data_IF_886361491839
#
_entry.id   IF_886361491839
#
_cell.length_a   1.000
_cell.length_b   1.000
_cell.length_c   1.000
_cell.angle_alpha   90.00
_cell.angle_beta   90.00
_cell.angle_gamma   90.00
#
_symmetry.space_group_name_H-M   'P 1'
#
loop_
_entity.id
_entity.type
_entity.pdbx_description
1 polymer ?
#
# COMPACT_ATOMS: atom_id res chain seq x y z
N UNK A 1 -23.67 6.21 -24.05
CA UNK A 1 -24.53 4.79 -24.05
C UNK A 1 -26.13 4.91 -23.89
N UNK A 2 -26.79 3.94 -24.10
CA UNK A 2 -28.23 4.64 -24.07
C UNK A 2 -28.56 4.07 -23.06
N UNK A 3 -30.02 4.33 -22.23
CA UNK A 3 -30.32 3.86 -21.18
C UNK A 3 -30.61 2.17 -21.37
N UNK A 4 -30.88 1.78 -22.39
CA UNK A 4 -31.17 -0.13 -22.57
C UNK A 4 -29.46 -0.55 -22.81
N UNK A 5 -28.63 0.18 -22.86
CA UNK A 5 -27.58 -0.59 -23.10
C UNK A 5 -26.93 -0.25 -21.38
N UNK A 6 -27.11 0.46 -20.56
CA UNK A 6 -26.76 0.35 -19.18
C UNK A 6 -27.37 -0.73 -18.18
N UNK A 7 -28.99 -0.41 -18.37
CA UNK A 7 -29.75 -2.06 -18.01
C UNK A 7 -28.66 -2.99 -18.52
N UNK A 8 -28.44 -3.30 -19.22
CA UNK A 8 -28.12 -4.66 -19.84
C UNK A 8 -26.50 -4.63 -18.87
N UNK A 9 -25.55 -4.29 -18.99
CA UNK A 9 -24.59 -4.13 -18.60
C UNK A 9 -24.47 -4.18 -16.83
N UNK A 10 -25.65 -3.68 -16.36
CA UNK A 10 -26.09 -4.11 -15.06
C UNK A 10 -26.01 -5.43 -14.62
N UNK A 11 -26.85 -5.87 -15.38
CA UNK A 11 -27.34 -7.57 -15.37
C UNK A 11 -25.74 -8.08 -15.49
N UNK A 12 -24.94 -7.90 -17.06
CA UNK A 12 -23.86 -8.40 -16.42
C UNK A 12 -23.02 -8.49 -15.58
N UNK A 13 -22.69 -7.54 -14.95
CA UNK A 13 -21.43 -7.05 -13.77
C UNK A 13 -22.75 -7.59 -13.03
N UNK A 14 -23.74 -8.01 -12.53
CA UNK A 14 -24.30 -8.63 -11.25
C UNK A 14 -23.94 -9.85 -11.66
N UNK A 15 -24.21 -10.69 -12.74
CA UNK A 15 -23.99 -11.91 -13.02
C UNK A 15 -22.54 -12.50 -12.93
N UNK A 16 -21.41 -11.27 -12.92
CA UNK A 16 -19.95 -11.92 -12.62
C UNK A 16 -19.60 -11.44 -11.53
N UNK A 17 -19.74 -10.05 -10.56
CA UNK A 17 -19.52 -10.01 -9.42
C UNK A 17 -20.11 -10.17 -8.12
N UNK A 18 -21.73 -10.63 -8.53
CA UNK A 18 -22.20 -11.01 -7.85
C UNK A 18 -21.80 -12.00 -5.97
N UNK A 19 -21.28 -12.85 -6.50
CA UNK A 19 -20.35 -13.42 -5.06
C UNK A 19 -19.30 -12.92 -4.54
N UNK A 20 -18.47 -11.90 -5.16
CA UNK A 20 -17.47 -11.00 -4.83
C UNK A 20 -17.89 -9.86 -4.10
N UNK A 21 -18.98 -8.65 -4.27
CA UNK A 21 -19.87 -8.61 -4.03
C UNK A 21 -20.06 -8.75 -2.69
N UNK A 22 -20.75 -10.05 -2.34
CA UNK A 22 -21.55 -10.20 -1.14
C UNK A 22 -20.40 -10.73 0.19
N UNK A 23 -18.87 -11.11 -0.25
CA UNK A 23 -18.26 -11.12 0.06
C UNK A 23 -17.82 -10.32 1.03
N UNK A 24 -17.79 -8.93 0.28
CA UNK A 24 -16.87 -7.79 0.36
C UNK A 24 -17.83 -6.40 0.57
N UNK A 25 -19.08 -6.33 0.38
CA UNK A 25 -20.16 -5.78 0.24
C UNK A 25 -20.55 -5.23 1.66
N UNK A 26 -20.60 -4.25 1.84
CA UNK A 26 -21.84 -3.81 3.81
C UNK A 26 -23.45 -4.05 3.17
N UNK A 27 -24.13 -3.60 1.84
CA UNK A 27 -24.92 -3.42 1.40
C UNK A 27 -25.14 -3.97 0.27
N UNK A 28 -26.44 -4.70 0.09
CA UNK A 28 -27.28 -5.66 -0.93
C UNK A 28 -27.21 -5.05 -2.09
N UNK A 29 -27.40 -3.29 -1.99
CA UNK A 29 -27.41 -2.86 -3.42
C UNK A 29 -26.47 -1.90 -3.55
N UNK A 30 -24.97 -2.38 -3.58
CA UNK A 30 -23.86 -2.08 -3.93
C UNK A 30 -23.42 -1.89 -5.63
N UNK A 31 -23.89 -2.87 -6.52
CA UNK A 31 -23.76 -2.69 -7.68
C UNK A 31 -24.54 -1.67 -8.49
N UNK A 32 -25.99 -0.90 -7.74
CA UNK A 32 -26.61 -0.26 -8.23
C UNK A 32 -25.92 1.18 -7.78
N UNK A 33 -25.42 1.37 -6.62
CA UNK A 33 -24.30 2.58 -6.23
C UNK A 33 -23.15 2.84 -6.67
N UNK A 34 -22.78 1.79 -7.54
CA UNK A 34 -21.69 1.54 -8.93
C UNK A 34 -22.15 2.08 -9.88
N UNK A 35 -23.09 2.09 -10.30
CA UNK A 35 -23.66 2.54 -11.64
C UNK A 35 -24.13 3.92 -11.54
N UNK A 36 -24.28 4.57 -10.25
CA UNK A 36 -24.66 5.58 -10.05
C UNK A 36 -23.17 6.38 -9.69
N UNK A 37 -22.32 6.03 -9.97
CA UNK A 37 -20.77 6.93 -9.13
C UNK A 37 -21.17 8.17 -10.09
N UNK A 38 -21.12 7.63 -11.17
CA UNK A 38 -20.70 8.99 -12.28
C UNK A 38 -21.57 10.08 -11.80
N UNK A 39 -22.71 10.16 -11.59
CA UNK A 39 -23.85 10.46 -11.14
C UNK A 39 -23.54 11.45 -9.50
N UNK A 40 -23.21 10.59 -8.70
CA UNK A 40 -22.38 11.19 -7.40
C UNK A 40 -21.22 11.36 -7.26
N UNK A 41 -20.17 11.23 -8.60
CA UNK A 41 -19.06 11.53 -8.29
C UNK A 41 -18.15 12.84 -7.52
N UNK A 42 -18.87 13.82 -7.85
CA UNK A 42 -18.72 15.56 -7.04
C UNK A 42 -18.69 15.10 -5.73
N UNK A 43 -19.96 14.64 -5.30
CA UNK A 43 -19.74 14.06 -3.77
C UNK A 43 -18.69 13.52 -2.93
N UNK A 44 -17.80 12.81 -4.14
CA UNK A 44 -16.58 12.14 -3.60
C UNK A 44 -15.23 12.85 -3.44
N UNK A 45 -15.30 13.82 -4.05
CA UNK A 45 -14.48 14.57 -4.18
C UNK A 45 -14.02 16.33 -3.46
N UNK A 46 -15.39 16.54 -2.73
CA UNK A 46 -15.18 17.06 -1.47
C UNK A 46 -15.38 16.55 -0.18
N UNK A 47 -15.12 14.93 -0.16
CA UNK A 47 -15.12 14.58 1.17
C UNK A 47 -13.29 15.07 2.06
N UNK A 48 -13.56 15.51 3.49
CA UNK A 48 -12.96 16.17 3.83
C UNK A 48 -11.70 14.68 4.49
N UNK A 49 -10.17 15.62 4.73
CA UNK A 49 -9.21 14.94 5.73
C UNK A 49 -9.34 13.45 6.18
N UNK A 50 -9.32 12.21 5.27
CA UNK A 50 -9.32 11.09 5.78
C UNK A 50 -8.20 10.74 6.41
N UNK A 51 -7.96 10.71 7.49
CA UNK A 51 -6.81 9.99 8.35
C UNK A 51 -6.56 8.33 7.83
N UNK A 52 -7.35 7.59 7.66
CA UNK A 52 -7.17 6.45 7.12
C UNK A 52 -6.24 6.19 5.62
N UNK A 53 -6.66 7.37 5.32
CA UNK A 53 -5.89 7.19 3.63
C UNK A 53 -4.08 7.24 3.73
N UNK A 54 -3.47 5.89 3.21
CA UNK A 54 -2.16 6.60 3.17
C UNK A 54 -1.32 7.35 2.00
N UNK A 55 -1.44 9.16 2.25
CA UNK A 55 -1.11 9.99 1.50
C UNK A 55 0.43 10.08 1.53
N UNK A 56 0.98 9.58 2.33
CA UNK A 56 2.78 9.86 2.20
C UNK A 56 3.34 8.73 1.28
N UNK A 57 2.35 7.56 1.26
CA UNK A 57 2.69 6.33 0.08
C UNK A 57 2.47 7.10 -1.40
N UNK A 58 1.13 7.61 -1.69
CA UNK A 58 0.79 7.87 -2.75
C UNK A 58 1.82 9.30 -3.53
N UNK A 59 1.93 9.91 -2.44
CA UNK A 59 2.97 11.08 -2.84
C UNK A 59 4.06 10.90 -3.40
N UNK A 60 4.78 9.64 -3.31
CA UNK A 60 5.79 9.29 -4.26
C UNK A 60 5.62 8.54 -5.66
N UNK A 61 4.35 8.75 -5.89
CA UNK A 61 4.20 8.47 -7.25
C UNK A 61 3.20 9.76 -8.25
N UNK A 62 2.39 10.41 -7.66
CA UNK A 62 1.97 11.13 -8.14
C UNK A 62 1.50 12.56 -7.87
N UNK A 63 0.53 13.35 -8.52
CA UNK A 63 1.07 14.93 -8.21
C UNK A 63 -0.37 14.79 -7.38
N UNK A 64 -0.27 16.32 -6.77
CA UNK A 64 -2.01 16.24 -5.89
C UNK A 64 -3.16 16.35 -6.50
N UNK A 65 -3.12 16.70 -7.69
CA UNK A 65 -4.58 16.77 -8.85
C UNK A 65 -4.76 15.12 -8.92
N UNK A 66 -3.70 14.70 -8.94
CA UNK A 66 -4.29 12.85 -9.25
C UNK A 66 -4.18 11.94 -8.34
N UNK A 67 -4.03 12.51 -7.17
CA UNK A 67 -3.75 11.98 -5.69
C UNK A 67 -5.63 12.62 -5.52
N UNK A 68 -5.91 13.29 -5.63
CA UNK A 68 -7.76 13.71 -5.06
C UNK A 68 -8.64 12.82 -5.90
N UNK A 69 -8.34 12.56 -7.36
CA UNK A 69 -8.95 11.66 -8.16
C UNK A 69 -8.48 10.16 -7.59
N UNK A 70 -7.75 9.63 -6.67
CA UNK A 70 -8.01 8.51 -6.21
C UNK A 70 -8.48 8.75 -5.01
N UNK A 71 -8.42 9.53 -4.08
CA UNK A 71 -8.98 9.54 -2.91
C UNK A 71 -10.74 9.78 -3.05
N UNK A 72 -10.98 10.09 -3.86
CA UNK A 72 -12.46 10.38 -4.37
C UNK A 72 -13.10 8.58 -4.62
N UNK A 73 -12.32 7.73 -5.05
CA UNK A 73 -12.44 6.12 -5.50
C UNK A 73 -12.39 5.47 -4.11
N UNK A 74 -11.27 5.74 -3.34
CA UNK A 74 -10.94 5.22 -1.92
C UNK A 74 -12.23 5.48 -1.29
N UNK A 75 -12.77 7.36 -0.98
CA UNK A 75 -13.99 7.20 -0.14
C UNK A 75 -15.15 6.40 -0.85
N UNK A 76 -15.49 6.43 -1.84
CA UNK A 76 -16.71 5.29 -2.53
C UNK A 76 -16.81 4.30 -2.23
N UNK A 77 -15.30 3.72 -2.00
CA UNK A 77 -15.25 2.28 -2.18
C UNK A 77 -15.36 2.30 -0.29
N UNK A 78 -15.31 2.68 0.24
CA UNK A 78 -15.24 2.70 1.81
C UNK A 78 -16.60 2.77 2.13
N UNK A 79 -17.35 3.06 1.44
CA UNK A 79 -18.60 3.59 1.68
C UNK A 79 -19.95 1.99 1.31
N UNK A 80 -19.28 1.42 0.36
CA UNK A 80 -19.89 0.44 -0.49
C UNK A 80 -19.04 -0.92 0.07
N UNK A 81 -18.17 -1.13 0.54
CA UNK A 81 -17.19 -2.41 0.92
C UNK A 81 -17.01 -2.23 2.73
N UNK A 82 -16.85 -3.33 3.33
CA UNK A 82 -16.55 -4.04 4.94
C UNK A 82 -15.03 -3.08 5.43
N UNK A 83 -15.24 -3.08 6.48
CA UNK A 83 -14.28 -1.98 6.81
C UNK A 83 -13.22 -2.81 6.99
N UNK A 84 -13.23 -3.83 7.18
CA UNK A 84 -11.96 -4.97 7.30
C UNK A 84 -10.93 -4.94 5.85
N UNK A 85 -11.78 -4.44 4.88
CA UNK A 85 -11.62 -4.24 3.37
C UNK A 85 -10.70 -2.82 2.94
N UNK A 86 -10.58 -1.93 4.23
CA UNK A 86 -9.79 -0.37 4.18
C UNK A 86 -8.62 -0.90 3.74
N UNK A 87 -7.75 -1.31 4.44
CA UNK A 87 -6.64 -1.62 4.16
C UNK A 87 -6.14 -2.16 2.77
N UNK A 88 -6.74 -3.13 2.09
CA UNK A 88 -6.88 -3.58 1.20
C UNK A 88 -7.14 -3.02 -0.12
N UNK A 89 -8.18 -2.11 0.12
CA UNK A 89 -8.60 -1.04 -1.22
C UNK A 89 -7.07 0.21 -1.05
N UNK A 90 -6.51 0.47 -0.03
CA UNK A 90 -5.69 0.98 -0.32
C UNK A 90 -4.07 0.72 -1.14
N UNK A 91 -4.41 -0.63 -0.78
CA UNK A 91 -2.98 -1.19 -1.59
C UNK A 91 -3.31 -2.13 -2.85
N UNK A 92 -4.82 -2.38 -3.63
CA UNK A 92 -5.37 -2.04 -4.75
C UNK A 92 -4.77 -0.84 -5.54
N UNK A 93 -5.25 0.12 -4.83
CA UNK A 93 -5.61 1.76 -5.49
C UNK A 93 -3.69 1.78 -5.58
N UNK A 94 -3.48 1.43 -4.95
CA UNK A 94 -1.26 1.40 -4.93
C UNK A 94 -0.87 0.77 -5.90
N UNK A 95 -1.35 -0.09 -6.06
CA UNK A 95 -1.00 -1.47 -7.17
C UNK A 95 -1.56 -0.89 -8.81
N UNK A 96 -2.62 -0.35 -9.23
CA UNK A 96 -3.18 0.17 -9.56
C UNK A 96 -3.33 1.22 -9.90
N UNK A 97 -2.70 2.50 -9.84
CA UNK A 97 -2.88 3.67 -9.06
C UNK A 97 -2.66 4.35 -11.18
N UNK A 98 -1.93 3.98 -11.90
CA UNK A 98 -1.78 4.30 -13.29
C UNK A 98 -2.70 4.09 -13.99
N UNK A 99 -3.45 3.23 -13.86
CA UNK A 99 -5.01 2.77 -15.04
C UNK A 99 -6.26 3.92 -14.26
N UNK A 100 -5.74 4.56 -13.16
CA UNK A 100 -6.81 5.62 -12.37
C UNK A 100 -7.08 7.00 -13.02
N UNK A 101 -5.63 7.34 -13.06
CA UNK A 101 -4.68 9.10 -13.27
C UNK A 101 -5.48 9.09 -14.54
N UNK A 102 -6.07 8.34 -15.86
CA UNK A 102 -6.07 8.64 -17.15
C UNK A 102 -7.27 10.07 -17.47
N UNK A 103 -7.14 11.06 -17.84
CA UNK A 103 -7.46 12.03 -18.29
C UNK A 103 -8.80 11.58 -18.97
N UNK A 104 -9.91 11.93 -19.06
CA UNK A 104 -11.34 11.73 -19.78
C UNK A 104 -11.74 10.47 -19.60
N UNK A 105 -11.54 9.36 -18.50
CA UNK A 105 -12.05 8.11 -18.30
C UNK A 105 -13.68 8.33 -18.33
N UNK A 106 -14.56 7.50 -19.60
CA UNK A 106 -15.58 7.47 -19.71
C UNK A 106 -16.21 6.32 -18.85
N UNK A 107 -17.37 6.12 -18.68
CA UNK A 107 -18.65 5.68 -17.66
C UNK A 107 -18.06 4.44 -17.19
N UNK A 108 -18.25 3.73 -19.09
CA UNK A 108 -18.17 2.25 -18.87
C UNK A 108 -16.89 2.13 -18.18
N UNK A 109 -15.58 2.52 -18.68
CA UNK A 109 -14.59 2.12 -18.14
C UNK A 109 -14.40 2.78 -16.42
N UNK A 110 -14.90 3.52 -16.31
CA UNK A 110 -14.36 3.88 -14.81
C UNK A 110 -15.20 2.42 -13.76
N UNK A 111 -16.78 2.35 -14.43
CA UNK A 111 -17.52 0.89 -13.86
C UNK A 111 -16.35 -0.03 -14.23
N UNK A 112 -15.83 -0.28 -15.06
CA UNK A 112 -14.96 -1.67 -15.00
C UNK A 112 -13.67 -1.57 -14.06
N UNK A 113 -13.40 -0.03 -14.17
CA UNK A 113 -11.90 -0.08 -13.01
C UNK A 113 -12.56 -0.37 -11.39
N UNK A 114 -13.61 0.13 -11.29
CA UNK A 114 -14.21 0.25 -10.21
C UNK A 114 -14.32 -1.54 -9.18
N UNK A 115 -15.09 -2.13 -10.31
CA UNK A 115 -15.51 -3.54 -10.24
C UNK A 115 -13.75 -4.41 -10.31
N UNK A 116 -13.17 -3.82 -11.31
CA UNK A 116 -11.66 -4.56 -10.96
C UNK A 116 -11.02 -4.42 -9.66
N UNK A 117 -10.92 -3.36 -9.24
CA UNK A 117 -10.75 -2.79 -7.63
C UNK A 117 -10.90 -3.78 -6.71
N UNK A 118 -12.50 -3.88 -6.60
CA UNK A 118 -13.34 -5.27 -5.70
C UNK A 118 -13.16 -6.04 -5.83
N UNK A 119 -12.75 -6.70 -7.28
CA UNK A 119 -12.28 -8.16 -7.28
C UNK A 119 -10.96 -8.38 -6.88
N UNK A 120 -10.07 -7.43 -6.31
CA UNK A 120 -8.96 -7.48 -6.41
C UNK A 120 -8.57 -7.06 -4.62
N UNK A 121 -9.54 -6.55 -4.30
CA UNK A 121 -9.83 -6.41 -2.78
C UNK A 121 -9.78 -7.86 -2.08
N UNK A 122 -10.89 -8.21 -2.82
CA UNK A 122 -11.48 -9.93 -2.29
C UNK A 122 -10.01 -10.58 -2.26
N UNK A 123 -9.22 -10.44 -3.91
CA UNK A 123 -8.29 -11.94 -4.13
C UNK A 123 -6.98 -11.21 -2.64
N UNK A 124 -6.76 -9.94 -2.90
CA UNK A 124 -5.70 -9.77 -1.79
C UNK A 124 -5.71 -10.16 -0.46
N UNK A 125 -6.50 -9.55 0.14
CA UNK A 125 -7.46 -10.30 1.85
C UNK A 125 -7.42 -11.46 1.55
N UNK A 126 -7.89 -12.86 0.86
CA UNK A 126 -7.64 -13.66 1.31
C UNK A 126 -6.49 -14.43 0.39
N UNK A 127 -5.56 -13.98 -0.03
CA UNK A 127 -4.17 -14.28 -0.39
C UNK A 127 -2.95 -13.95 1.25
N UNK A 128 -3.55 -12.32 1.81
CA UNK A 128 -2.86 -11.84 2.59
C UNK A 128 -3.08 -12.95 3.78
N UNK A 129 -4.34 -13.13 4.04
CA UNK A 129 -4.88 -14.53 5.10
C UNK A 129 -4.25 -16.03 5.02
N UNK A 130 -3.89 -16.00 3.98
CA UNK A 130 -3.60 -17.35 3.47
C UNK A 130 -2.10 -17.81 3.59
N UNK A 131 -1.00 -16.52 3.35
CA UNK A 131 0.56 -16.74 3.59
C UNK A 131 1.10 -16.10 4.42
N UNK A 132 -0.08 -15.89 5.77
CA UNK A 132 1.01 -15.33 6.86
C UNK A 132 1.49 -13.65 6.55
N UNK A 133 1.02 -13.19 5.80
CA UNK A 133 1.66 -12.34 5.79
C UNK A 133 1.46 -11.16 6.74
N UNK A 134 0.37 -11.17 7.57
CA UNK A 134 0.18 -10.52 8.48
C UNK A 134 1.11 -10.56 9.59
N UNK A 135 1.21 -12.19 10.28
CA UNK A 135 2.87 -11.77 11.29
C UNK A 135 3.83 -11.28 10.76
N UNK A 136 4.38 -11.64 9.30
CA UNK A 136 5.90 -10.32 8.38
C UNK A 136 5.45 -8.83 8.87
N UNK A 137 4.41 -8.69 8.41
CA UNK A 137 4.34 -7.26 8.55
C UNK A 137 4.40 -6.48 9.83
N UNK A 138 3.75 -7.43 10.88
CA UNK A 138 3.20 -7.16 12.29
C UNK A 138 5.04 -7.17 12.70
N UNK A 139 5.78 -7.87 12.48
CA UNK A 139 7.19 -8.45 13.04
C UNK A 139 7.80 -6.74 12.47
N UNK A 140 7.88 -6.46 11.10
CA UNK A 140 8.48 -5.07 10.60
C UNK A 140 7.98 -3.85 11.71
N UNK A 141 6.91 -4.14 11.37
CA UNK A 141 5.94 -2.25 12.49
C UNK A 141 6.30 -2.65 14.04
N UNK A 142 6.84 -4.07 14.53
CA UNK A 142 7.03 -3.47 15.58
C UNK A 142 8.68 -3.45 16.12
N UNK A 143 9.53 -3.84 15.25
CA UNK A 143 10.85 -3.20 14.68
C UNK A 143 11.17 -1.82 14.79
N UNK A 144 10.06 -1.16 13.53
CA UNK A 144 10.31 0.47 13.31
C UNK A 144 9.62 0.61 14.10
N UNK A 145 8.48 0.49 15.09
CA UNK A 145 7.65 1.23 16.01
C UNK A 145 8.87 1.10 17.48
N UNK A 146 10.09 0.07 17.67
CA UNK A 146 10.81 0.62 18.59
C UNK A 146 11.94 1.58 18.33
N UNK A 147 12.28 1.72 17.14
CA UNK A 147 12.76 2.82 16.18
C UNK A 147 12.25 4.32 16.40
N UNK A 148 11.53 4.30 16.35
CA UNK A 148 10.51 5.37 16.38
C UNK A 148 10.02 6.07 17.83
N UNK A 149 9.68 4.76 19.26
CA UNK A 149 10.07 5.06 20.49
C UNK A 149 11.63 5.54 20.83
N UNK A 150 12.75 5.36 20.64
CA UNK A 150 13.93 5.89 20.76
C UNK A 150 13.95 7.57 20.66
N UNK A 151 13.20 7.05 18.85
CA UNK A 151 13.45 8.66 18.80
C UNK A 151 12.46 9.86 19.15
N UNK A 152 11.49 9.20 19.58
CA UNK A 152 10.07 10.26 20.49
C UNK A 152 11.00 10.14 22.08
N UNK A 153 11.77 9.24 22.72
CA UNK A 153 12.27 9.45 23.63
C UNK A 153 13.58 10.71 23.88
N UNK A 154 14.28 10.40 22.79
CA UNK A 154 15.88 10.94 22.47
C UNK A 154 14.87 12.79 22.35
N UNK A 155 13.96 12.97 21.74
CA UNK A 155 13.72 14.27 21.44
C UNK A 155 12.37 15.04 23.08
N UNK A 156 12.57 13.94 23.77
CA UNK A 156 11.48 14.44 24.73
C UNK A 156 9.80 14.75 24.58
N UNK A 157 9.53 13.59 23.64
CA UNK A 157 8.41 13.54 23.19
C UNK A 157 7.30 12.34 24.43
N UNK A 158 6.71 13.55 24.22
CA UNK A 158 5.38 12.62 25.43
C UNK A 158 4.62 11.39 24.09
N UNK A 159 4.22 10.18 24.44
CA UNK A 159 3.78 9.65 23.88
C UNK A 159 3.11 8.86 24.37
N UNK A 160 2.05 8.08 24.04
CA UNK A 160 1.23 6.68 24.47
C UNK A 160 1.49 5.37 23.65
N UNK A 161 1.05 4.44 24.31
CA UNK A 161 1.23 3.08 23.72
C UNK A 161 -0.04 2.57 23.71
N UNK A 162 -0.72 2.02 22.63
CA UNK A 162 -1.93 1.50 22.65
C UNK A 162 -1.24 -0.41 22.77
N UNK A 163 -2.53 -1.38 23.20
CA UNK A 163 -2.24 -2.25 23.65
C UNK A 163 -1.47 -3.52 22.40
N UNK A 164 -1.43 -2.67 21.66
CA UNK A 164 -0.93 -3.89 20.27
C UNK A 164 0.48 -3.25 20.03
N UNK A 165 1.02 -2.36 20.77
CA UNK A 165 2.50 -1.77 20.77
C UNK A 165 2.54 -0.16 19.65
N UNK A 166 1.07 0.44 19.61
CA UNK A 166 1.01 1.36 18.55
C UNK A 166 1.09 2.71 19.69
N UNK A 167 1.90 3.45 18.60
CA UNK A 167 1.71 4.99 18.87
C UNK A 167 0.65 6.22 18.93
N UNK A 168 0.63 6.44 19.69
CA UNK A 168 -0.90 7.37 19.88
C UNK A 168 -0.31 8.93 20.01
N UNK A 169 0.89 9.43 19.03
CA UNK A 169 1.52 10.37 18.98
C UNK A 169 1.05 11.58 17.97
N UNK A 170 -0.70 12.51 18.60
CA UNK A 170 -1.27 13.26 17.70
C UNK A 170 -1.66 12.18 16.51
N UNK A 171 -2.57 12.61 15.64
CA UNK A 171 -3.83 12.03 14.58
C UNK A 171 -2.60 12.00 13.33
N UNK A 172 -1.49 12.45 13.72
CA UNK A 172 -0.17 12.57 12.48
C UNK A 172 0.16 11.35 12.10
N UNK A 173 1.14 10.85 12.93
CA UNK A 173 1.87 9.45 13.38
C UNK A 173 1.33 8.04 12.96
N UNK A 174 -0.10 8.41 13.23
CA UNK A 174 -1.80 7.51 12.65
C UNK A 174 -1.31 7.21 11.08
N UNK A 175 -1.12 8.25 10.61
CA UNK A 175 -1.09 8.68 9.35
C UNK A 175 0.07 7.63 8.30
N UNK A 176 1.33 7.92 9.36
CA UNK A 176 2.85 7.54 8.85
C UNK A 176 2.95 5.96 9.34
N UNK A 177 2.12 5.80 10.16
CA UNK A 177 2.14 4.14 10.34
C UNK A 177 1.49 3.24 9.70
N UNK A 178 0.18 3.96 9.03
CA UNK A 178 -0.59 3.05 8.12
C UNK A 178 -0.05 3.65 6.52
N UNK A 179 0.62 4.07 5.99
CA UNK A 179 1.33 4.68 5.23
C UNK A 179 2.13 3.29 4.84
N UNK A 180 3.18 2.88 6.07
CA UNK A 180 3.94 2.04 6.77
C UNK A 180 3.22 0.71 6.21
N UNK A 181 2.15 0.03 7.51
CA UNK A 181 1.66 -1.16 6.68
C UNK A 181 1.23 -1.25 5.60
N UNK A 182 0.80 0.00 4.63
CA UNK A 182 0.30 -0.59 3.20
C UNK A 182 1.33 -0.80 2.59
N UNK A 183 2.34 0.00 2.69
CA UNK A 183 3.60 -0.22 2.07
C UNK A 183 4.30 -1.46 2.08
N UNK A 184 4.80 -1.56 2.91
CA UNK A 184 4.66 -3.29 3.57
C UNK A 184 4.01 -3.82 2.62
N UNK A 185 2.73 -3.76 2.76
CA UNK A 185 1.37 -4.96 2.38
C UNK A 185 2.00 -5.04 0.69
N UNK A 186 1.92 -3.95 0.14
CA UNK A 186 2.25 -3.88 -1.05
C UNK A 186 3.51 -4.44 -1.27
N UNK A 187 4.31 -4.46 -0.87
CA UNK A 187 5.86 -4.89 -1.64
C UNK A 187 5.05 -6.28 -1.53
N UNK A 188 4.70 -7.28 -1.24
CA UNK A 188 4.23 -8.49 -1.51
C UNK A 188 3.65 -8.53 -2.68
N UNK A 189 2.70 -7.75 -3.44
CA UNK A 189 2.17 -8.02 -4.81
C UNK A 189 2.84 -7.20 -5.56
N UNK A 190 4.12 -6.34 -5.47
CA UNK A 190 4.42 -5.69 -6.45
C UNK A 190 5.63 -6.65 -7.15
N UNK A 191 5.44 -6.46 -8.55
CA UNK A 191 6.64 -7.03 -9.73
C UNK A 191 7.86 -6.19 -9.07
N UNK A 192 9.00 -7.22 -9.70
CA UNK A 192 10.32 -6.75 -9.62
C UNK A 192 10.36 -5.26 -9.80
N UNK A 193 9.97 -5.07 -11.05
CA UNK A 193 10.05 -3.50 -11.66
C UNK A 193 9.51 -2.34 -10.71
N UNK A 194 8.29 -2.85 -10.11
CA UNK A 194 7.41 -1.82 -9.32
C UNK A 194 8.12 -1.63 -8.20
N UNK A 195 8.95 -2.90 -7.55
CA UNK A 195 9.77 -2.84 -6.04
C UNK A 195 10.67 -2.23 -6.37
N UNK A 196 11.99 -2.13 -7.76
CA UNK A 196 12.73 -0.95 -7.62
C UNK A 196 12.18 0.64 -8.40
N UNK A 197 11.12 0.36 -8.90
CA UNK A 197 10.65 2.08 -8.84
C UNK A 197 10.35 2.91 -7.63
N UNK A 198 9.56 1.96 -6.42
CA UNK A 198 9.18 2.41 -4.87
C UNK A 198 10.54 2.39 -4.49
N UNK A 199 11.47 1.69 -4.17
CA UNK A 199 12.73 1.81 -3.92
C UNK A 199 13.41 3.07 -4.39
N UNK A 200 13.47 3.48 -5.79
CA UNK A 200 14.37 4.89 -6.34
C UNK A 200 13.53 6.04 -5.50
N UNK A 201 12.02 6.09 -5.50
CA UNK A 201 10.92 6.84 -5.33
C UNK A 201 11.10 7.58 -3.53
N UNK A 202 12.00 6.46 -3.07
CA UNK A 202 12.29 6.49 -1.70
C UNK A 202 13.63 6.71 -1.22
N UNK A 203 14.66 6.20 -2.15
CA UNK A 203 15.66 6.98 -2.64
C UNK A 203 15.89 7.85 -2.67
N UNK A 204 15.44 8.50 -3.63
CA UNK A 204 15.10 10.11 -4.00
C UNK A 204 14.70 11.14 -3.07
N UNK A 205 13.70 10.83 -2.36
CA UNK A 205 13.17 11.27 -1.05
C UNK A 205 14.05 11.59 -0.35
N UNK A 206 15.15 10.61 0.14
CA UNK A 206 15.89 10.54 1.66
C UNK A 206 16.99 10.99 1.08
N UNK A 207 17.61 11.33 -0.16
CA UNK A 207 18.47 11.75 -0.54
C UNK A 207 18.48 13.36 -0.86
N UNK A 208 17.34 13.88 -1.25
CA UNK A 208 17.19 15.17 -1.28
C UNK A 208 17.00 16.03 -0.07
N UNK A 209 16.70 15.24 0.86
CA UNK A 209 16.69 15.83 2.38
C UNK A 209 17.81 15.38 3.22
N UNK A 210 18.69 15.03 2.65
CA UNK A 210 20.40 14.57 2.95
C UNK A 210 20.39 13.48 3.66
N UNK A 211 19.63 13.22 3.99
CA UNK A 211 19.29 11.69 4.99
C UNK A 211 20.17 10.66 4.65
N UNK A 212 21.13 10.45 5.46
CA UNK A 212 21.91 8.75 5.27
C UNK A 212 21.11 7.26 5.48
N UNK A 213 21.54 6.63 4.59
CA UNK A 213 20.51 5.55 5.51
C UNK A 213 21.16 4.50 4.45
N UNK A 214 21.11 2.82 5.08
CA UNK A 214 21.80 2.07 4.70
C UNK A 214 20.80 1.55 3.44
N UNK A 215 21.31 0.60 1.93
CA UNK A 215 20.38 0.25 1.28
C UNK A 215 19.10 -0.87 1.66
N UNK A 216 19.43 -1.82 2.66
CA UNK A 216 18.99 -2.80 3.74
C UNK A 216 17.94 -2.78 3.97
N UNK A 217 17.56 -0.81 4.56
CA UNK A 217 16.66 -0.69 5.81
C UNK A 217 16.13 0.62 5.23
N UNK A 218 16.42 0.88 3.62
CA UNK A 218 15.82 2.21 3.04
C UNK A 218 14.48 2.35 3.55
N UNK A 219 13.11 1.46 3.69
CA UNK A 219 12.27 1.85 4.17
C UNK A 219 11.96 2.10 5.40
N UNK A 220 12.90 1.59 6.55
CA UNK A 220 12.89 1.98 7.85
C UNK A 220 13.29 2.93 8.16
N UNK A 221 14.57 3.35 7.41
CA UNK A 221 14.60 4.88 7.43
C UNK A 221 14.19 6.34 6.95
N UNK A 222 13.16 5.40 5.78
CA UNK A 222 11.89 6.57 5.52
C UNK A 222 10.75 6.64 6.13
N UNK A 223 10.16 5.35 6.81
CA UNK A 223 9.55 5.72 8.23
C UNK A 223 10.20 6.48 9.14
N UNK A 224 11.15 6.31 9.53
CA UNK A 224 11.63 7.40 10.84
C UNK A 224 11.65 9.00 10.16
N UNK A 225 12.10 8.94 8.62
CA UNK A 225 12.41 10.29 8.53
C UNK A 225 10.65 11.23 8.61
N UNK A 226 9.73 10.34 7.72
CA UNK A 226 8.09 10.84 7.70
C UNK A 226 7.85 11.43 8.98
N UNK A 227 8.15 10.16 10.14
CA UNK A 227 7.65 10.28 11.48
C UNK A 227 8.45 11.77 12.42
N UNK A 228 9.37 11.82 11.94
CA UNK A 228 9.92 12.87 12.58
C UNK A 228 9.75 14.28 11.56
N UNK A 229 9.48 14.18 10.48
CA UNK A 229 9.08 15.36 9.09
C UNK A 229 7.64 15.67 10.22
N UNK A 230 6.54 14.84 10.02
CA UNK A 230 5.45 15.18 10.50
C UNK A 230 5.34 15.99 12.31
N UNK A 231 6.40 15.19 13.20
CA UNK A 231 6.06 15.73 14.46
C UNK A 231 7.41 17.20 14.32
N UNK A 232 8.23 17.33 13.60
CA UNK A 232 9.19 18.43 13.53
C UNK A 232 10.27 18.11 14.19
N UNK A 233 10.80 17.07 14.24
CA UNK A 233 11.87 16.29 15.38
C UNK A 233 12.83 16.26 14.54
N UNK A 234 14.20 16.22 14.89
CA UNK A 234 15.50 15.89 14.89
C UNK A 234 16.04 14.32 14.54
N UNK A 235 16.48 14.03 13.21
CA UNK A 235 16.90 12.88 13.28
C UNK A 235 18.26 12.49 13.56
N UNK A 236 18.62 11.86 14.88
CA UNK A 236 19.84 11.86 15.12
C UNK A 236 20.97 11.33 14.13
N UNK A 237 22.57 11.53 14.60
CA UNK A 237 23.01 11.66 13.71
C UNK A 237 23.52 10.22 13.55
N UNK A 238 23.22 9.61 15.11
CA UNK A 238 24.15 8.62 15.22
C UNK A 238 22.96 6.95 14.61
N UNK A 239 21.96 7.26 14.50
CA UNK A 239 21.27 6.09 13.51
C UNK A 239 21.49 6.46 11.94
N UNK A 240 22.14 7.06 11.76
CA UNK A 240 22.31 6.99 10.66
C UNK A 240 23.94 6.52 10.14
N UNK A 241 24.75 6.36 11.39
CA UNK A 241 26.15 6.36 11.62
C UNK A 241 26.26 4.48 11.52
N UNK A 242 25.29 3.69 12.16
CA UNK A 242 24.88 2.46 12.76
C UNK A 242 24.69 1.52 11.23
N UNK A 243 23.81 2.23 10.27
CA UNK A 243 24.42 1.37 8.48
C UNK A 243 25.10 1.43 8.03
N UNK A 244 26.28 2.51 8.40
CA UNK A 244 27.53 2.12 7.82
C UNK A 244 28.93 1.13 8.24
N UNK A 245 28.60 0.54 9.75
CA UNK A 245 29.55 -0.65 9.70
C UNK A 245 28.64 -1.89 9.67
N UNK A 246 27.78 -1.93 9.59
CA UNK A 246 27.52 -3.07 9.00
C UNK A 246 27.39 -3.51 7.91
N UNK A 247 27.58 -2.45 6.67
CA UNK A 247 28.04 -2.70 5.71
C UNK A 247 28.67 -3.70 4.67
N UNK A 248 29.76 -3.85 5.35
CA UNK A 248 31.11 -4.76 4.91
C UNK A 248 30.59 -6.32 5.34
N UNK A 249 29.94 -6.69 6.50
CA UNK A 249 29.66 -8.19 6.98
C UNK A 249 28.28 -8.73 6.08
N UNK A 250 27.51 -8.45 5.51
CA UNK A 250 26.52 -8.42 5.44
C UNK A 250 26.34 -8.97 3.29
N UNK A 251 27.22 -7.67 2.75
CA UNK A 251 27.14 -8.39 1.45
C UNK A 251 27.59 -9.21 1.29
N UNK A 252 28.64 -10.00 1.92
CA UNK A 252 28.82 -11.24 1.70
C UNK A 252 28.12 -12.21 1.79
N UNK A 253 26.96 -12.47 2.62
CA UNK A 253 25.82 -13.26 2.86
C UNK A 253 24.58 -13.25 1.62
N UNK A 254 24.78 -12.18 1.49
CA UNK A 254 23.23 -12.01 0.55
C UNK A 254 23.74 -12.74 -1.08
N UNK A 255 25.08 -12.18 -0.81
CA UNK A 255 25.59 -12.49 -2.80
C UNK A 255 25.35 -13.51 -2.90
N UNK A 256 25.72 -14.85 -1.67
CA UNK A 256 25.70 -15.81 -1.87
C UNK A 256 24.33 -16.51 -1.58
N UNK A 257 23.76 -16.38 -1.13
CA UNK A 257 22.15 -16.58 -0.85
C UNK A 257 21.71 -16.28 -2.19
N UNK A 258 21.40 -15.35 -2.60
CA UNK A 258 20.95 -14.99 -4.13
C UNK A 258 21.28 -15.53 -5.08
N UNK A 259 22.67 -16.65 -5.08
CA UNK A 259 23.42 -17.16 -6.24
C UNK A 259 23.08 -18.90 -5.81
N UNK A 260 23.17 -18.92 -4.78
CA UNK A 260 22.51 -20.53 -4.39
C UNK A 260 20.65 -20.54 -4.35
N UNK A 261 19.75 -19.46 -4.47
CA UNK A 261 18.16 -19.72 -5.16
C UNK A 261 18.22 -19.88 -6.12
N UNK A 262 18.91 -18.89 -7.33
CA UNK A 262 18.88 -19.20 -8.85
C UNK A 262 19.31 -20.40 -9.17
N UNK A 263 20.11 -20.87 -8.91
CA UNK A 263 20.90 -22.25 -8.93
C UNK A 263 19.84 -23.03 -8.67
N UNK A 264 19.17 -23.32 -7.40
CA UNK A 264 18.08 -24.57 -6.75
C UNK A 264 17.08 -24.20 -7.61
N UNK A 265 16.45 -23.00 -8.25
CA UNK A 265 15.37 -22.80 -9.25
C UNK A 265 15.74 -23.60 -10.96
N UNK A 266 16.50 -23.33 -10.95
CA UNK A 266 17.55 -23.25 -12.48
C UNK A 266 17.36 -25.52 -12.66
N UNK A 267 18.30 -25.87 -11.59
CA UNK A 267 18.06 -27.49 -11.26
C UNK A 267 16.31 -27.64 -11.31
N UNK A 268 15.55 -27.42 -10.13
CA UNK A 268 14.10 -27.97 -10.49
C UNK A 268 14.03 -28.10 -11.43
N UNK A 269 13.76 -26.79 -12.51
CA UNK A 269 13.01 -26.24 -13.59
C UNK A 269 13.51 -27.66 -14.55
N UNK A 270 15.29 -27.57 -14.64
CA UNK A 270 15.76 -28.87 -15.53
C UNK A 270 15.34 -30.11 -15.17
N UNK A 271 14.99 -30.40 -14.27
CA UNK A 271 14.72 -31.67 -13.81
C UNK A 271 13.10 -32.23 -14.18
N UNK A 272 12.49 -31.14 -13.58
CA UNK A 272 10.95 -30.59 -14.29
C UNK A 272 10.77 -31.06 -15.96
N UNK A 273 11.97 -31.01 -16.50
CA UNK A 273 11.62 -30.72 -18.03
C UNK A 273 12.37 -32.17 -17.96
N UNK A 274 13.34 -32.70 -17.46
CA UNK A 274 13.83 -33.60 -18.38
C UNK A 274 12.66 -35.47 -18.07
N UNK A 275 12.35 -35.18 -16.75
CA UNK A 275 11.00 -36.04 -16.59
C UNK A 275 9.82 -36.03 -17.24
N UNK A 276 9.57 -35.32 -18.04
CA UNK A 276 8.46 -34.96 -18.99
C UNK A 276 8.68 -35.96 -20.67
N UNK A 277 9.61 -36.01 -20.92
CA UNK A 277 10.18 -37.10 -21.83
C UNK A 277 10.19 -38.73 -21.36
#
# INVERSE_FOLDING_TARGET
MSYLELDDYKHLYRSIFEETLKSVSRESNSIDKIFELEKSRNQYMNYTKDYSFPKHLFDLFMSENDLQSIISIYNFLKEILKKEYYSFISTVLLLKSSCLIEKNMIQERLLRVIFEIIFFVDIIEKNYSENDFERKITSEILEINARIENLLKKNKKEFILDDRGNFFVQNEVLKVSLSLKIMLQSIFYLSNSKKKLLYSKVEEKLKNRKISYNTSEIFRTYFLFLVAEELNLKIPDDETRSASKKEKSNIKKILTFGVVVTLLVIIVISVHFLLKK
#
